data_IF_323446165719
#
_entry.id   IF_323446165719
#
_cell.length_a   1.000
_cell.length_b   1.000
_cell.length_c   1.000
_cell.angle_alpha   90.00
_cell.angle_beta   90.00
_cell.angle_gamma   90.00
#
_symmetry.space_group_name_H-M   'P 1'
#
loop_
_entity.id
_entity.type
_entity.pdbx_description
1 polymer ?
#
# COMPACT_ATOMS: atom_id res chain seq x y z
N UNK A 1 7.40 -60.74 -23.86
CA UNK A 1 7.94 -60.87 -22.53
C UNK A 1 7.27 -60.53 -21.17
N UNK A 2 6.64 -61.55 -20.62
CA UNK A 2 6.54 -61.34 -18.52
C UNK A 2 6.41 -60.10 -18.08
N UNK A 3 5.76 -60.74 -16.62
CA UNK A 3 4.81 -60.91 -16.32
C UNK A 3 4.22 -60.31 -14.93
N UNK A 4 2.93 -60.59 -14.69
CA UNK A 4 1.87 -60.50 -13.84
C UNK A 4 2.20 -61.48 -12.31
N UNK A 5 1.60 -61.56 -11.41
CA UNK A 5 1.15 -60.16 -10.50
C UNK A 5 0.54 -60.72 -8.86
N UNK A 6 0.32 -60.38 -7.90
CA UNK A 6 -0.10 -60.25 -6.70
C UNK A 6 -0.40 -58.96 -5.92
N UNK A 7 -1.68 -59.13 -4.96
CA UNK A 7 -2.76 -59.56 -4.79
C UNK A 7 -3.24 -58.91 -3.80
N UNK A 8 -4.95 -58.79 -3.31
CA UNK A 8 -5.38 -57.82 -2.33
C UNK A 8 -5.80 -58.27 -1.19
N UNK A 9 -6.31 -57.59 -0.09
CA UNK A 9 -6.86 -57.63 0.86
C UNK A 9 -7.64 -56.64 1.52
N UNK A 10 -8.64 -56.23 1.57
CA UNK A 10 -9.82 -56.39 2.29
C UNK A 10 -10.05 -56.83 3.64
N UNK A 11 -10.58 -55.66 4.47
CA UNK A 11 -11.43 -56.04 5.80
C UNK A 11 -12.06 -54.57 7.14
N UNK A 12 -13.20 -54.70 6.52
CA UNK A 12 -14.05 -53.67 7.08
C UNK A 12 -15.60 -54.54 7.09
N UNK A 13 -16.71 -54.39 7.97
CA UNK A 13 -16.49 -53.48 9.28
C UNK A 13 -17.26 -54.86 10.34
N UNK A 14 -18.06 -54.66 11.03
CA UNK A 14 -19.15 -53.96 11.47
C UNK A 14 -19.40 -54.20 13.07
N UNK A 15 -19.43 -53.15 14.00
CA UNK A 15 -20.84 -52.53 15.43
C UNK A 15 -20.72 -54.24 16.21
N UNK A 16 -21.00 -53.41 17.60
CA UNK A 16 -22.08 -53.64 18.61
C UNK A 16 -22.54 -52.56 19.63
N UNK A 17 -23.25 -52.24 19.49
CA UNK A 17 -24.30 -51.28 19.76
C UNK A 17 -24.05 -52.31 21.39
N UNK A 18 -24.19 -51.34 22.88
CA UNK A 18 -25.31 -52.40 23.78
C UNK A 18 -26.03 -50.90 24.26
N UNK A 19 -27.58 -50.99 24.29
CA UNK A 19 -28.15 -50.23 24.75
C UNK A 19 -29.01 -51.16 25.93
N UNK A 20 -28.94 -50.27 27.25
CA UNK A 20 -29.65 -50.72 27.98
C UNK A 20 -29.52 -49.90 29.42
N UNK A 21 -30.23 -49.88 30.55
CA UNK A 21 -31.75 -49.74 30.14
C UNK A 21 -32.50 -48.56 31.08
N UNK A 22 -33.70 -48.24 30.27
CA UNK A 22 -34.40 -47.27 31.36
C UNK A 22 -35.08 -48.22 32.39
N UNK A 23 -34.54 -47.48 33.83
CA UNK A 23 -35.90 -47.65 34.75
C UNK A 23 -36.43 -46.49 35.58
N UNK A 24 -37.42 -45.83 35.42
CA UNK A 24 -38.08 -44.46 36.06
C UNK A 24 -38.63 -44.89 36.89
N UNK A 25 -38.81 -44.85 38.12
CA UNK A 25 -39.62 -44.68 39.32
C UNK A 25 -39.29 -44.04 40.13
N UNK A 26 -39.73 -42.62 40.13
CA UNK A 26 -40.43 -41.82 41.05
C UNK A 26 -40.53 -41.96 42.81
N UNK A 27 -39.80 -41.45 43.48
CA UNK A 27 -40.39 -41.16 44.49
C UNK A 27 -39.84 -39.44 45.84
N UNK A 28 -40.26 -38.68 45.16
CA UNK A 28 -40.22 -37.47 46.21
C UNK A 28 -40.55 -38.05 47.68
N UNK A 29 -40.21 -37.26 48.66
CA UNK A 29 -40.80 -36.15 49.37
C UNK A 29 -40.14 -35.24 49.45
N UNK A 30 -40.51 -33.93 49.55
CA UNK A 30 -40.18 -32.74 50.04
C UNK A 30 -39.72 -32.31 51.15
N UNK A 31 -37.80 -31.99 51.03
CA UNK A 31 -37.71 -30.31 51.91
C UNK A 31 -36.80 -29.67 51.74
N UNK A 32 -37.72 -28.26 51.85
CA UNK A 32 -36.48 -27.49 51.81
C UNK A 32 -35.87 -26.31 52.95
N UNK A 33 -35.12 -26.62 52.32
CA UNK A 33 -33.58 -25.12 52.85
C UNK A 33 -33.16 -24.66 51.91
N UNK A 34 -33.27 -23.20 52.02
CA UNK A 34 -33.18 -22.03 51.14
C UNK A 34 -30.97 -22.28 51.78
N UNK A 35 -30.49 -21.74 50.86
CA UNK A 35 -29.36 -20.71 50.95
C UNK A 35 -28.35 -20.91 49.60
N UNK A 36 -27.65 -19.28 49.05
CA UNK A 36 -26.86 -19.02 48.75
C UNK A 36 -26.64 -19.58 47.12
N UNK A 37 -27.16 -19.09 46.37
CA UNK A 37 -26.54 -19.18 44.81
C UNK A 37 -24.63 -18.27 44.77
N UNK A 38 -23.69 -18.86 44.86
CA UNK A 38 -22.66 -18.06 44.87
C UNK A 38 -22.25 -17.96 43.09
N UNK A 39 -23.23 -17.10 42.88
CA UNK A 39 -22.48 -16.51 41.27
C UNK A 39 -21.59 -16.32 41.33
N UNK A 40 -20.60 -16.47 40.46
CA UNK A 40 -18.79 -16.61 40.50
C UNK A 40 -18.99 -15.84 38.53
N UNK A 41 -19.77 -14.91 38.67
CA UNK A 41 -19.12 -13.78 38.01
C UNK A 41 -17.99 -13.35 37.60
N UNK A 42 -17.52 -14.70 36.29
CA UNK A 42 -16.16 -14.42 36.08
C UNK A 42 -16.00 -12.92 34.83
N UNK A 43 -15.89 -11.89 35.13
CA UNK A 43 -15.48 -11.03 34.18
C UNK A 43 -14.08 -10.90 33.68
N UNK A 44 -15.23 -11.83 31.92
CA UNK A 44 -14.23 -11.55 31.49
C UNK A 44 -13.73 -9.92 30.78
N UNK A 45 -12.59 -9.98 31.23
CA UNK A 45 -11.91 -8.60 31.17
C UNK A 45 -11.82 -8.77 29.69
N UNK A 46 -12.61 -7.67 29.01
CA UNK A 46 -12.47 -7.67 27.50
C UNK A 46 -10.99 -8.15 27.19
N UNK A 47 -10.56 -8.84 26.26
CA UNK A 47 -9.72 -9.00 25.44
C UNK A 47 -9.88 -7.70 24.35
N UNK A 48 -9.26 -6.48 24.72
CA UNK A 48 -9.42 -5.65 24.20
C UNK A 48 -9.50 -5.84 22.60
N UNK A 49 -9.99 -5.86 21.41
CA UNK A 49 -8.93 -5.85 20.35
C UNK A 49 -8.11 -4.87 20.13
N UNK A 50 -6.39 -5.39 20.38
CA UNK A 50 -5.45 -4.80 20.54
C UNK A 50 -4.98 -4.35 19.22
N UNK A 51 -5.32 -3.20 18.64
CA UNK A 51 -5.21 -2.38 17.85
C UNK A 51 -3.87 -2.63 16.98
N UNK A 52 -3.77 -3.73 15.95
CA UNK A 52 -2.34 -4.49 15.71
C UNK A 52 -1.80 -3.59 14.73
N UNK A 53 -0.49 -2.91 15.90
CA UNK A 53 0.54 -2.19 14.99
C UNK A 53 1.52 -3.25 14.50
N UNK A 54 1.93 -2.85 13.08
CA UNK A 54 2.44 -3.70 12.56
C UNK A 54 3.36 -2.43 12.01
N UNK A 55 5.00 -3.45 11.86
CA UNK A 55 6.13 -2.31 11.08
C UNK A 55 6.47 -3.64 10.02
N UNK A 56 6.46 -3.05 8.58
CA UNK A 56 7.37 -3.99 7.89
C UNK A 56 8.34 -3.40 7.16
N UNK A 57 9.39 -4.05 7.21
CA UNK A 57 10.90 -4.08 6.46
C UNK A 57 10.52 -4.22 5.23
N UNK A 58 11.28 -3.53 4.39
CA UNK A 58 11.44 -3.67 2.72
C UNK A 58 12.85 -3.16 2.31
N UNK A 59 13.42 -3.76 1.28
CA UNK A 59 14.75 -3.99 0.93
C UNK A 59 14.77 -3.90 -0.55
N UNK A 60 15.47 -3.06 -0.99
CA UNK A 60 15.64 -2.93 -2.25
C UNK A 60 17.50 -2.83 -2.47
N UNK A 61 17.98 -3.77 -3.11
CA UNK A 61 19.81 -3.95 -3.42
C UNK A 61 20.43 -2.57 -4.11
N UNK A 62 19.18 -1.89 -4.16
CA UNK A 62 19.74 -0.37 -5.68
C UNK A 62 19.15 0.55 -4.28
N UNK A 63 18.03 0.63 -3.54
CA UNK A 63 17.78 2.53 -2.50
C UNK A 63 17.73 1.79 -1.44
N UNK A 64 18.57 0.43 -0.55
CA UNK A 64 18.65 0.31 0.72
C UNK A 64 17.21 -0.27 1.41
N UNK A 65 17.05 -0.05 2.48
CA UNK A 65 16.35 -0.78 3.56
C UNK A 65 15.00 0.42 3.51
N UNK A 66 14.02 0.43 3.51
CA UNK A 66 12.47 1.04 3.54
C UNK A 66 11.92 0.49 4.75
N UNK A 67 10.68 1.52 5.48
CA UNK A 67 10.32 0.93 6.84
C UNK A 67 8.79 1.26 6.48
N UNK A 68 7.92 0.68 6.70
CA UNK A 68 6.33 1.23 6.11
C UNK A 68 5.91 0.26 7.96
N UNK A 69 5.38 1.50 8.84
CA UNK A 69 4.95 2.00 10.14
C UNK A 69 3.14 1.83 10.11
N UNK A 70 2.20 0.83 10.72
CA UNK A 70 1.07 0.76 10.94
C UNK A 70 0.92 0.80 11.82
N UNK A 71 0.07 2.42 12.69
CA UNK A 71 -0.72 2.25 13.81
C UNK A 71 -1.87 3.14 13.84
N UNK A 72 -3.21 2.74 14.23
CA UNK A 72 -4.34 3.27 14.81
C UNK A 72 -4.95 4.16 12.73
N UNK A 73 -4.74 3.38 12.12
CA UNK A 73 -5.07 4.37 10.59
C UNK A 73 -3.99 5.27 10.14
N UNK A 74 -3.00 5.48 10.40
CA UNK A 74 -2.14 6.17 10.57
C UNK A 74 -1.09 5.33 9.81
N UNK A 75 -0.25 5.70 8.55
CA UNK A 75 0.85 4.91 7.83
C UNK A 75 1.75 5.90 7.82
N UNK A 76 2.94 5.64 8.27
CA UNK A 76 4.41 6.14 8.58
C UNK A 76 5.13 5.31 7.01
N UNK A 77 5.69 5.44 6.35
CA UNK A 77 7.13 5.51 5.42
C UNK A 77 8.37 5.84 5.33
N UNK A 78 9.19 5.52 5.85
CA UNK A 78 10.38 5.86 6.10
C UNK A 78 11.44 5.16 5.17
N UNK A 79 11.81 6.20 3.67
CA UNK A 79 12.24 5.53 2.64
C UNK A 79 14.25 6.30 2.37
N UNK A 80 15.16 5.62 1.90
CA UNK A 80 16.21 6.61 2.15
C UNK A 80 16.25 7.41 0.61
N UNK A 81 16.89 8.28 0.83
CA UNK A 81 17.04 9.28 0.03
C UNK A 81 18.37 9.12 -1.38
N UNK A 82 17.96 9.19 -2.99
CA UNK A 82 18.68 9.11 -3.18
C UNK A 82 20.05 9.58 -3.35
N UNK A 83 21.38 9.34 -3.22
CA UNK A 83 22.44 10.43 -2.92
C UNK A 83 22.83 10.29 -1.51
N UNK A 84 22.52 10.00 -0.66
CA UNK A 84 22.98 9.78 0.46
C UNK A 84 22.41 10.87 1.79
N UNK A 85 21.37 11.84 1.28
CA UNK A 85 21.06 13.05 2.36
C UNK A 85 19.83 12.27 3.49
N UNK A 86 20.02 11.17 3.77
CA UNK A 86 19.29 10.73 4.64
C UNK A 86 18.37 10.20 4.02
N UNK A 87 17.05 10.22 5.26
CA UNK A 87 15.69 9.54 4.92
C UNK A 87 14.77 10.44 4.61
N UNK A 88 13.83 10.02 3.18
CA UNK A 88 12.35 10.76 3.34
C UNK A 88 11.55 9.82 4.31
N UNK A 89 10.51 10.60 5.11
CA UNK A 89 9.47 10.61 5.85
C UNK A 89 8.57 10.99 5.42
N UNK A 90 7.24 10.24 5.40
CA UNK A 90 6.24 10.31 4.52
C UNK A 90 4.95 9.70 5.55
N UNK A 91 4.13 10.29 5.93
CA UNK A 91 2.89 9.90 7.26
C UNK A 91 1.57 9.98 6.28
N UNK A 92 0.67 9.13 6.31
CA UNK A 92 -0.66 9.26 5.88
C UNK A 92 -1.54 9.12 7.07
N UNK A 93 -2.76 9.47 7.34
CA UNK A 93 -3.81 9.92 8.27
C UNK A 93 -4.78 9.36 7.49
N UNK A 94 -5.48 7.76 7.61
CA UNK A 94 -6.89 7.70 6.96
C UNK A 94 -7.84 8.19 7.68
N UNK A 95 -8.22 8.59 8.77
CA UNK A 95 -9.52 9.34 9.24
C UNK A 95 -9.79 10.59 8.68
N UNK A 96 -8.41 11.59 8.17
CA UNK A 96 -8.48 12.54 7.24
C UNK A 96 -8.28 12.45 6.38
N UNK A 97 -7.64 11.51 5.57
CA UNK A 97 -7.45 11.29 4.25
C UNK A 97 -6.47 12.71 3.48
N UNK A 98 -5.06 12.56 4.78
CA UNK A 98 -3.78 13.69 4.99
C UNK A 98 -2.90 12.42 4.80
N UNK A 99 -1.93 13.26 3.52
CA UNK A 99 -0.81 12.80 3.10
C UNK A 99 0.45 14.30 3.77
N UNK A 100 1.70 13.98 4.78
CA UNK A 100 2.59 14.26 5.04
C UNK A 100 3.81 13.86 4.58
N UNK A 101 4.62 14.96 4.25
CA UNK A 101 6.08 14.53 3.83
C UNK A 101 6.87 15.33 4.54
N UNK A 102 8.18 15.11 5.07
CA UNK A 102 8.75 15.59 6.63
C UNK A 102 10.07 15.65 5.79
N UNK A 103 10.95 16.95 5.51
CA UNK A 103 12.50 17.37 5.22
C UNK A 103 13.32 17.48 6.74
N UNK A 104 13.44 16.48 6.93
CA UNK A 104 14.41 16.62 7.82
C UNK A 104 15.40 17.28 7.98
N UNK A 105 15.88 17.46 6.98
CA UNK A 105 17.40 18.39 6.68
C UNK A 105 17.44 20.03 6.89
N UNK A 106 15.46 19.96 6.15
CA UNK A 106 14.98 21.74 6.26
C UNK A 106 14.29 21.61 7.96
N UNK A 107 13.91 20.87 8.51
CA UNK A 107 12.91 20.56 9.81
C UNK A 107 11.58 21.33 8.76
N UNK A 108 11.18 21.02 7.85
CA UNK A 108 9.80 21.28 7.32
C UNK A 108 9.01 20.19 7.20
N UNK A 109 7.74 20.12 7.35
CA UNK A 109 6.87 19.21 6.62
C UNK A 109 5.77 20.24 5.37
N UNK A 110 5.40 19.65 4.37
CA UNK A 110 4.55 19.64 3.33
C UNK A 110 3.19 18.56 4.02
N UNK A 111 2.02 19.12 3.72
CA UNK A 111 0.63 18.56 4.22
C UNK A 111 -0.22 18.60 3.24
N UNK A 112 -0.68 17.57 2.74
CA UNK A 112 -1.97 17.46 1.37
C UNK A 112 -3.23 16.94 1.54
N UNK A 113 -4.00 17.67 1.16
CA UNK A 113 -5.63 16.31 1.55
C UNK A 113 -6.10 16.64 0.34
N UNK A 114 -6.97 16.45 -0.22
CA UNK A 114 -7.82 16.31 -1.56
C UNK A 114 -8.36 17.46 -1.57
N UNK A 115 -8.28 18.75 -0.63
CA UNK A 115 -9.21 20.30 -1.07
C UNK A 115 -7.47 20.38 -1.56
N UNK A 116 -6.44 20.55 -0.48
CA UNK A 116 -5.16 20.95 -1.19
C UNK A 116 -4.63 21.08 -2.46
N UNK A 117 -4.60 19.58 -2.64
CA UNK A 117 -4.28 18.78 -4.03
C UNK A 117 -5.01 19.28 -5.39
N UNK A 118 -6.55 19.38 -5.06
CA UNK A 118 -7.70 19.86 -6.00
C UNK A 118 -7.00 21.35 -6.72
N UNK A 119 -7.00 22.58 -5.34
CA UNK A 119 -6.47 23.66 -5.49
C UNK A 119 -5.07 23.96 -6.01
N UNK A 120 -4.18 23.53 -5.98
CA UNK A 120 -3.10 23.60 -6.44
C UNK A 120 -2.66 22.51 -8.51
N UNK A 121 -3.76 21.53 -8.27
CA UNK A 121 -4.05 21.61 -9.69
C UNK A 121 -4.89 22.19 -10.34
N UNK A 122 -5.69 23.13 -10.13
CA UNK A 122 -5.86 24.28 -10.43
C UNK A 122 -5.34 25.45 -10.66
N UNK A 123 -4.13 25.98 -10.02
CA UNK A 123 -3.11 26.77 -10.22
C UNK A 123 -1.79 26.67 -11.17
N UNK A 124 -1.98 25.40 -10.97
CA UNK A 124 -1.11 24.83 -12.22
C UNK A 124 -1.71 24.98 -13.29
N UNK A 125 -2.52 24.77 -13.37
CA UNK A 125 -3.16 24.45 -15.05
C UNK A 125 -3.33 26.40 -15.31
N UNK A 126 -3.96 27.19 -14.58
CA UNK A 126 -3.69 28.67 -14.56
C UNK A 126 -2.44 28.96 -14.82
N UNK A 127 -1.22 28.52 -14.63
CA UNK A 127 0.20 28.66 -14.57
C UNK A 127 0.38 28.50 -16.03
N UNK A 128 0.29 26.91 -16.07
CA UNK A 128 0.53 26.43 -17.70
C UNK A 128 -0.41 27.69 -18.79
N UNK A 129 -1.55 27.76 -18.55
CA UNK A 129 -2.13 28.64 -19.61
C UNK A 129 -1.60 30.29 -19.14
N UNK A 130 -1.14 30.69 -18.33
CA UNK A 130 -0.35 31.86 -18.58
C UNK A 130 0.52 31.98 -19.09
N UNK A 131 1.73 30.93 -18.82
CA UNK A 131 2.95 30.25 -19.26
C UNK A 131 2.87 30.10 -21.25
N UNK A 132 1.39 29.73 -21.26
CA UNK A 132 1.41 29.32 -22.49
C UNK A 132 1.20 30.58 -23.77
N UNK A 133 0.58 31.53 -22.57
CA UNK A 133 0.05 32.70 -23.52
C UNK A 133 1.46 33.44 -23.75
N UNK A 134 2.00 33.80 -22.50
CA UNK A 134 3.46 34.50 -22.89
C UNK A 134 4.48 34.03 -23.68
N UNK A 135 4.55 32.52 -23.90
CA UNK A 135 5.26 32.25 -25.07
C UNK A 135 4.95 32.41 -26.92
N UNK A 136 3.50 32.47 -26.75
CA UNK A 136 2.29 33.04 -27.75
C UNK A 136 2.75 34.50 -28.27
N UNK A 137 2.87 35.31 -27.22
CA UNK A 137 3.15 36.78 -27.32
C UNK A 137 4.61 36.98 -27.72
N UNK A 138 5.48 35.97 -27.26
CA UNK A 138 6.97 36.32 -27.88
C UNK A 138 7.46 35.35 -28.84
N UNK A 139 6.46 34.48 -29.14
CA UNK A 139 6.72 33.96 -30.62
C UNK A 139 6.03 34.75 -31.56
N UNK A 140 5.68 36.08 -31.57
CA UNK A 140 5.24 37.16 -32.83
C UNK A 140 6.22 37.60 -33.00
N UNK A 141 7.45 38.17 -31.99
CA UNK A 141 8.35 38.52 -32.25
C UNK A 141 9.66 38.26 -33.18
N UNK A 142 9.40 36.97 -32.89
CA UNK A 142 10.33 35.88 -33.45
C UNK A 142 10.50 35.56 -34.76
N UNK A 143 12.25 35.74 -34.96
CA UNK A 143 12.66 35.50 -36.44
C UNK A 143 12.13 34.22 -37.11
N UNK A 144 11.92 33.73 -38.66
CA UNK A 144 10.83 33.04 -39.05
C UNK A 144 11.26 31.07 -38.37
N UNK A 145 12.82 31.36 -38.85
CA UNK A 145 13.12 29.79 -38.38
C UNK A 145 13.23 29.64 -36.75
N UNK A 146 12.81 30.73 -35.77
CA UNK A 146 12.97 30.24 -34.44
C UNK A 146 11.33 30.24 -34.17
N UNK A 147 10.49 30.51 -34.77
CA UNK A 147 8.65 29.89 -34.43
C UNK A 147 9.05 29.41 -35.50
N UNK A 148 9.22 28.89 -36.24
CA UNK A 148 8.94 27.12 -36.71
C UNK A 148 9.54 26.00 -35.77
N UNK A 149 10.69 27.05 -35.24
CA UNK A 149 11.14 25.58 -34.12
C UNK A 149 10.37 25.10 -32.69
N UNK A 150 9.96 26.35 -32.59
CA UNK A 150 8.75 26.37 -31.22
C UNK A 150 7.78 25.93 -31.74
N UNK A 151 7.20 26.55 -32.49
CA UNK A 151 5.65 25.74 -33.21
C UNK A 151 5.77 24.40 -33.22
N UNK A 152 7.05 23.65 -33.55
CA UNK A 152 7.60 22.18 -33.61
C UNK A 152 7.31 21.53 -32.16
N UNK A 153 8.11 22.08 -31.55
CA UNK A 153 8.38 22.31 -29.78
C UNK A 153 6.76 21.81 -29.41
N UNK A 154 6.04 22.99 -29.42
CA UNK A 154 4.70 22.76 -28.75
C UNK A 154 3.94 21.99 -29.09
N UNK A 155 3.75 21.83 -30.60
CA UNK A 155 3.03 20.69 -31.42
C UNK A 155 3.55 19.24 -31.10
N UNK A 156 4.81 18.93 -30.70
CA UNK A 156 5.04 17.66 -30.46
C UNK A 156 4.60 17.46 -28.65
N UNK A 157 4.60 18.76 -27.92
CA UNK A 157 4.57 18.51 -26.33
C UNK A 157 2.61 18.21 -26.13
N UNK A 158 1.77 19.15 -27.20
CA UNK A 158 0.40 18.70 -27.32
C UNK A 158 0.06 17.53 -27.78
N UNK A 159 1.00 16.81 -28.69
CA UNK A 159 0.92 15.61 -29.20
C UNK A 159 1.43 14.59 -27.90
N UNK A 160 1.92 14.98 -27.25
CA UNK A 160 2.53 14.10 -26.17
C UNK A 160 1.68 14.03 -25.22
N UNK A 161 1.01 14.46 -24.89
CA UNK A 161 -0.43 15.13 -23.65
C UNK A 161 -1.64 14.39 -24.42
N UNK A 162 -1.79 14.36 -25.80
CA UNK A 162 -2.70 14.00 -25.99
C UNK A 162 -2.65 12.66 -26.70
N UNK A 163 -1.45 11.95 -26.68
CA UNK A 163 -1.32 10.55 -26.61
C UNK A 163 -2.62 9.85 -25.39
N UNK A 164 -2.95 8.86 -25.55
CA UNK A 164 -3.61 7.77 -25.18
C UNK A 164 -2.93 7.20 -24.13
N UNK A 165 -3.40 6.85 -22.82
CA UNK A 165 -2.55 6.02 -22.00
C UNK A 165 -2.31 4.58 -22.24
N UNK A 166 -1.09 4.02 -21.99
CA UNK A 166 -0.87 2.74 -22.55
C UNK A 166 -1.54 2.01 -21.61
N UNK A 167 -2.33 0.71 -22.24
CA UNK A 167 -3.04 -0.11 -21.74
C UNK A 167 -1.85 -0.93 -20.73
N UNK A 168 -2.69 -0.49 -19.43
CA UNK A 168 -1.64 -1.45 -18.36
C UNK A 168 -3.00 -2.65 -18.08
N UNK A 169 -2.68 -4.20 -17.85
CA UNK A 169 -3.39 -4.99 -17.58
C UNK A 169 -2.42 -6.04 -16.82
N UNK A 170 -3.19 -6.22 -15.58
CA UNK A 170 -2.60 -7.40 -14.23
C UNK A 170 -2.72 -8.65 -14.50
N UNK A 171 -2.33 -9.95 -15.11
CA UNK A 171 -2.82 -11.37 -14.71
C UNK A 171 -2.31 -11.60 -13.63
N UNK A 172 -2.81 -12.68 -13.15
CA UNK A 172 -2.55 -13.48 -12.06
C UNK A 172 -1.49 -15.03 -12.98
N UNK A 173 -0.40 -15.02 -12.88
CA UNK A 173 0.26 -16.39 -13.53
C UNK A 173 0.34 -17.74 -13.62
N UNK A 174 -1.18 -18.18 -12.41
CA UNK A 174 -1.38 -19.11 -11.42
C UNK A 174 0.37 -19.62 -10.73
N UNK A 175 1.08 -18.99 -10.87
CA UNK A 175 2.61 -19.47 -10.08
C UNK A 175 2.15 -19.12 -8.59
N UNK A 176 2.74 -19.96 -7.47
CA UNK A 176 3.27 -19.33 -6.17
C UNK A 176 4.07 -19.56 -5.73
N UNK A 177 4.97 -18.82 -4.78
CA UNK A 177 6.48 -18.76 -4.72
C UNK A 177 6.89 -18.55 -2.98
N UNK A 178 7.29 -18.07 -2.04
CA UNK A 178 7.81 -17.91 -0.85
C UNK A 178 8.98 -17.00 -1.44
N UNK A 179 8.56 -16.06 -1.04
CA UNK A 179 9.58 -14.63 -0.41
C UNK A 179 10.25 -14.42 0.91
N UNK A 180 11.00 -14.66 1.42
CA UNK A 180 11.72 -14.20 2.74
C UNK A 180 10.99 -15.01 3.42
N UNK A 181 10.73 -16.33 3.36
CA UNK A 181 9.68 -17.11 4.81
C UNK A 181 7.63 -16.45 4.04
N UNK A 182 7.23 -15.31 3.42
CA UNK A 182 6.27 -14.92 2.79
C UNK A 182 5.62 -16.06 1.51
N UNK A 183 4.68 -16.87 1.74
CA UNK A 183 3.87 -17.61 0.53
C UNK A 183 3.38 -16.16 0.42
N UNK A 184 3.01 -16.19 -1.34
CA UNK A 184 2.84 -15.56 -2.25
C UNK A 184 2.32 -16.17 -3.68
N UNK A 185 1.39 -15.13 -4.49
CA UNK A 185 0.77 -15.34 -5.18
C UNK A 185 1.49 -14.34 -6.58
N UNK A 186 1.96 -14.83 -8.04
CA UNK A 186 2.75 -13.70 -8.52
C UNK A 186 1.97 -13.43 -9.83
N UNK A 187 1.58 -11.86 -10.03
CA UNK A 187 0.74 -11.15 -10.86
C UNK A 187 1.99 -10.81 -11.78
N UNK A 188 1.62 -10.46 -13.13
CA UNK A 188 2.78 -10.08 -14.03
C UNK A 188 1.99 -8.81 -14.55
N UNK A 189 2.18 -7.26 -14.72
CA UNK A 189 1.45 -6.51 -15.15
C UNK A 189 2.05 -6.29 -16.72
N UNK A 190 1.61 -6.03 -17.61
CA UNK A 190 1.81 -5.77 -19.24
C UNK A 190 1.23 -4.18 -19.57
N UNK A 191 2.25 -3.80 -20.58
CA UNK A 191 2.14 -1.83 -20.66
C UNK A 191 1.47 -2.23 -22.32
N UNK A 192 0.60 -2.05 -22.94
CA UNK A 192 -0.01 -2.62 -24.03
C UNK A 192 1.25 -3.90 -25.05
N UNK A 193 0.72 -4.69 -24.04
CA UNK A 193 0.42 -6.41 -24.16
C UNK A 193 2.29 -6.53 -24.14
N UNK A 194 2.41 -6.09 -23.49
CA UNK A 194 4.36 -6.20 -23.30
C UNK A 194 4.45 -6.80 -21.78
N UNK A 195 5.20 -7.58 -21.26
CA UNK A 195 5.47 -7.43 -20.26
C UNK A 195 6.63 -6.84 -19.50
N UNK A 196 5.89 -5.87 -18.27
CA UNK A 196 6.44 -4.81 -17.53
C UNK A 196 7.01 -5.11 -16.49
N UNK A 197 6.15 -5.38 -15.35
CA UNK A 197 6.59 -5.64 -13.92
C UNK A 197 6.03 -6.67 -13.78
N UNK A 198 6.47 -7.31 -12.49
CA UNK A 198 6.09 -8.40 -11.96
C UNK A 198 6.23 -7.98 -10.53
N UNK A 199 4.69 -8.68 -9.39
CA UNK A 199 4.31 -8.47 -8.11
C UNK A 199 4.00 -9.87 -7.60
N UNK A 200 5.07 -10.46 -6.35
CA UNK A 200 4.59 -11.35 -5.53
C UNK A 200 3.61 -11.29 -4.45
N UNK A 201 2.28 -10.98 -4.92
CA UNK A 201 1.21 -10.74 -3.64
C UNK A 201 0.77 -11.80 -2.71
N UNK A 202 1.14 -11.51 -1.26
CA UNK A 202 0.68 -12.39 -0.48
C UNK A 202 -0.56 -11.90 0.59
N UNK A 203 -1.60 -13.04 1.38
CA UNK A 203 -2.63 -12.61 1.90
C UNK A 203 -2.44 -11.90 3.16
N UNK A 204 -2.53 -10.28 3.46
CA UNK A 204 -1.97 -9.17 4.30
C UNK A 204 -2.76 -10.35 6.20
N UNK A 205 -3.36 -11.35 5.71
CA UNK A 205 -3.79 -12.47 7.18
C UNK A 205 -2.56 -13.44 7.36
N UNK A 206 -2.01 -13.84 6.57
CA UNK A 206 -0.73 -14.55 6.57
C UNK A 206 0.60 -13.97 7.09
N UNK A 207 0.44 -12.48 6.81
CA UNK A 207 1.56 -11.58 7.32
C UNK A 207 1.38 -11.14 8.78
N UNK A 208 0.00 -11.52 9.39
CA UNK A 208 -0.28 -10.70 10.68
C UNK A 208 -1.12 -9.40 11.07
N UNK A 209 -1.41 -8.84 9.16
CA UNK A 209 -2.00 -7.71 9.54
C UNK A 209 -3.15 -7.46 10.08
N UNK A 210 -4.06 -6.74 11.20
CA UNK A 210 -5.60 -6.91 10.78
C UNK A 210 -5.83 -6.45 10.03
N UNK A 211 -7.36 -6.43 9.65
CA UNK A 211 -8.40 -6.04 8.72
C UNK A 211 -8.14 -4.30 8.85
N UNK A 212 -7.87 -3.46 9.88
CA UNK A 212 -7.71 -2.41 9.66
C UNK A 212 -6.41 -1.99 9.40
N UNK A 213 -5.53 -2.36 9.49
CA UNK A 213 -4.12 -1.58 8.98
C UNK A 213 -3.95 -2.28 7.42
N UNK A 214 -4.41 -3.51 6.88
CA UNK A 214 -4.39 -3.27 5.90
C UNK A 214 -5.56 -2.38 4.90
N UNK A 215 -6.96 -1.99 5.52
CA UNK A 215 -7.94 -1.05 4.87
C UNK A 215 -6.66 0.07 5.31
N UNK A 216 -5.62 0.77 6.31
CA UNK A 216 -5.41 1.92 6.43
C UNK A 216 -4.25 1.96 5.02
N UNK A 217 -3.55 1.32 4.88
CA UNK A 217 -2.50 0.91 3.23
C UNK A 217 -3.44 1.01 2.05
N UNK A 218 -4.76 0.30 1.73
CA UNK A 218 -5.13 0.34 0.83
C UNK A 218 -5.47 2.12 0.46
N UNK A 219 -6.20 2.40 2.00
CA UNK A 219 -6.43 4.05 1.91
C UNK A 219 -5.60 5.05 1.15
N UNK A 220 -4.32 4.50 2.09
CA UNK A 220 -2.71 5.15 1.63
C UNK A 220 -2.62 5.16 0.10
N UNK A 221 -2.68 4.04 -0.54
CA UNK A 221 -2.41 3.60 -1.99
C UNK A 221 -3.33 4.30 -2.43
N UNK A 222 -4.96 4.60 -2.41
CA UNK A 222 -5.88 5.07 -3.34
C UNK A 222 -5.77 6.73 -3.01
N UNK A 223 -5.54 7.05 -1.98
CA UNK A 223 -5.16 8.66 -2.06
C UNK A 223 -3.97 8.80 -2.85
N UNK A 224 -3.09 8.23 -2.98
CA UNK A 224 -1.57 8.18 -3.81
C UNK A 224 -2.22 8.28 -5.24
N UNK A 225 -2.69 7.21 -5.48
CA UNK A 225 -3.41 6.93 -7.10
C UNK A 225 -4.24 8.29 -7.34
N UNK A 226 -5.40 8.88 -6.84
CA UNK A 226 -6.20 10.39 -6.66
C UNK A 226 -5.33 11.70 -6.97
N UNK A 227 -4.73 11.51 -6.16
CA UNK A 227 -3.26 12.64 -6.08
C UNK A 227 -2.47 12.46 -7.54
N UNK A 228 -1.99 11.64 -7.80
CA UNK A 228 -1.03 11.05 -9.14
C UNK A 228 -1.97 11.47 -10.48
N UNK A 229 -3.60 10.65 -10.20
CA UNK A 229 -4.28 11.25 -11.65
C UNK A 229 -4.74 13.05 -11.32
N UNK A 230 -4.60 13.29 -9.95
CA UNK A 230 -5.29 15.24 -10.31
C UNK A 230 -4.36 16.22 -10.70
N UNK A 231 -2.56 15.87 -10.24
CA UNK A 231 -2.10 16.51 -10.66
C UNK A 231 -1.24 16.22 -12.17
N UNK A 232 -0.58 15.13 -12.55
CA UNK A 232 -0.38 14.53 -13.90
C UNK A 232 -1.52 14.33 -14.70
N UNK A 233 -2.90 14.42 -14.97
CA UNK A 233 -3.87 14.05 -15.33
C UNK A 233 -3.90 12.68 -15.71
N UNK A 234 -4.47 11.51 -16.53
CA UNK A 234 -4.21 10.24 -16.64
C UNK A 234 -2.84 9.37 -16.67
N UNK A 235 -1.76 10.74 -17.13
CA UNK A 235 -0.89 10.13 -16.94
C UNK A 235 -0.07 9.69 -15.60
N UNK A 236 -0.52 10.18 -14.68
CA UNK A 236 -0.20 10.12 -13.20
C UNK A 236 -0.08 8.04 -12.59
N UNK A 237 -1.13 7.90 -13.00
CA UNK A 237 -0.72 6.53 -13.16
C UNK A 237 0.15 5.39 -13.58
N UNK A 238 0.51 4.70 -11.51
CA UNK A 238 2.34 3.87 -11.79
C UNK A 238 1.73 2.78 -12.73
N UNK A 239 2.57 2.77 -14.21
CA UNK A 239 2.49 2.10 -14.63
C UNK A 239 2.82 0.23 -14.68
N UNK A 240 2.74 0.27 -13.07
CA UNK A 240 2.72 -0.91 -12.72
C UNK A 240 1.22 -1.34 -12.15
N UNK A 241 0.15 -0.65 -12.02
CA UNK A 241 -0.91 -1.17 -11.79
C UNK A 241 -1.62 -2.48 -10.63
N UNK A 242 -0.57 -2.68 -9.70
CA UNK A 242 -1.13 -3.39 -8.71
C UNK A 242 -1.95 -2.88 -7.47
N UNK A 243 -1.95 -1.78 -7.26
CA UNK A 243 -3.05 -1.18 -6.40
C UNK A 243 -4.44 -1.89 -5.99
N UNK A 244 -4.47 -2.49 -7.63
CA UNK A 244 -6.16 -3.08 -7.57
C UNK A 244 -6.16 -4.64 -7.25
N UNK A 245 -4.80 -5.12 -7.15
CA UNK A 245 -4.56 -6.68 -6.28
C UNK A 245 -5.19 -6.87 -5.69
N UNK A 246 -5.96 -7.33 -4.72
CA UNK A 246 -6.03 -8.61 -3.70
C UNK A 246 -4.80 -8.51 -2.57
N UNK A 247 -4.09 -8.37 -1.65
CA UNK A 247 -3.37 -8.64 -0.91
C UNK A 247 -2.20 -7.50 -0.83
N UNK A 248 -0.52 -8.12 -0.23
CA UNK A 248 0.19 -6.99 -0.24
C UNK A 248 1.73 -7.57 -1.14
N UNK A 249 2.17 -6.25 -1.85
CA UNK A 249 3.40 -7.17 -2.39
C UNK A 249 4.05 -7.74 -1.11
N UNK A 250 4.86 -8.97 -1.77
CA UNK A 250 6.30 -8.78 -0.57
C UNK A 250 7.25 -9.44 -1.32
N UNK A 251 6.96 -9.51 -3.02
CA UNK A 251 7.98 -8.74 -4.14
C UNK A 251 7.13 -8.30 -4.93
N UNK A 252 8.00 -7.14 -5.42
CA UNK A 252 8.08 -6.22 -6.86
C UNK A 252 9.22 -6.52 -7.98
N UNK A 253 9.26 -6.16 -8.99
CA UNK A 253 10.30 -5.97 -9.55
C UNK A 253 9.89 -5.16 -10.51
N UNK A 254 10.34 -4.25 -10.81
CA UNK A 254 10.09 -2.87 -11.95
C UNK A 254 10.39 -3.27 -13.05
N UNK A 255 9.87 -2.43 -14.31
CA UNK A 255 10.53 -2.67 -15.57
C UNK A 255 12.19 -2.25 -15.03
N UNK A 256 13.32 -2.82 -16.02
CA UNK A 256 14.82 -2.72 -15.90
C UNK A 256 15.05 -3.56 -14.63
N UNK A 257 14.16 -3.93 -13.99
CA UNK A 257 14.79 -5.65 -13.34
C UNK A 257 14.57 -4.60 -11.71
N UNK A 258 14.87 -3.80 -11.18
CA UNK A 258 14.80 -3.36 -10.03
C UNK A 258 14.04 -4.10 -9.10
N UNK A 259 14.44 -4.65 -8.17
CA UNK A 259 13.89 -5.73 -7.17
C UNK A 259 13.18 -4.74 -5.51
N UNK A 260 12.53 -5.07 -5.15
CA UNK A 260 12.17 -4.50 -3.55
C UNK A 260 11.20 -5.99 -2.92
N UNK A 261 11.83 -6.19 -1.74
CA UNK A 261 11.47 -7.64 -1.07
C UNK A 261 11.02 -6.86 0.46
N UNK A 262 10.01 -7.44 0.33
CA UNK A 262 9.31 -7.84 2.30
C UNK A 262 10.53 -8.74 2.53
N UNK A 263 11.23 -8.19 4.09
CA UNK A 263 12.39 -8.81 4.57
C UNK A 263 11.79 -9.05 6.06
N UNK A 264 10.69 -8.42 6.68
CA UNK A 264 9.96 -8.80 7.91
C UNK A 264 8.84 -7.69 8.20
N UNK A 265 7.84 -8.87 9.20
CA UNK A 265 6.84 -8.29 9.61
C UNK A 265 6.76 -8.12 11.27
N UNK A 266 6.51 -7.35 11.70
CA UNK A 266 6.82 -7.28 13.36
C UNK A 266 5.79 -6.75 14.22
N UNK A 267 4.71 -7.28 14.92
CA UNK A 267 3.40 -6.97 15.24
C UNK A 267 3.58 -6.45 16.69
N UNK A 268 4.73 -5.26 16.81
CA UNK A 268 5.03 -4.75 18.18
C UNK A 268 3.91 -3.60 18.38
N UNK A 269 3.79 -2.94 19.55
CA UNK A 269 3.15 -1.74 20.46
C UNK A 269 3.91 -0.76 18.76
N UNK A 270 3.50 0.57 18.76
CA UNK A 270 4.07 1.67 18.54
C UNK A 270 3.62 2.98 19.08
N UNK A 271 4.56 4.28 19.21
CA UNK A 271 5.02 5.07 19.78
C UNK A 271 3.66 6.03 19.16
N UNK A 272 2.31 6.26 19.45
CA UNK A 272 1.54 7.95 18.85
C UNK A 272 2.96 8.59 18.06
N UNK A 273 3.78 9.43 19.26
CA UNK A 273 4.58 10.22 17.99
C UNK A 273 5.52 10.05 17.16
N UNK A 274 5.77 8.36 16.64
CA UNK A 274 6.15 8.46 15.20
C UNK A 274 5.55 8.99 14.52
N UNK A 275 3.73 9.07 14.50
CA UNK A 275 3.11 9.66 13.46
C UNK A 275 2.58 11.13 13.17
N UNK A 276 3.00 11.54 14.25
CA UNK A 276 3.61 13.06 14.60
C UNK A 276 4.35 13.43 13.61
N UNK A 277 4.30 14.84 13.59
CA UNK A 277 5.00 16.23 12.89
C UNK A 277 5.78 15.89 14.16
N UNK A 278 7.62 16.86 14.18
CA UNK A 278 8.00 16.89 14.86
C UNK A 278 8.09 18.17 15.66
N UNK A 279 8.40 18.33 17.04
CA UNK A 279 8.81 19.83 17.22
C UNK A 279 9.39 20.35 16.44
N UNK A 280 8.80 22.14 16.36
CA UNK A 280 9.68 23.08 15.84
C UNK A 280 9.63 23.15 14.40
N UNK A 281 8.75 21.92 13.40
CA UNK A 281 8.93 21.84 12.07
C UNK A 281 7.91 22.82 11.41
N UNK A 282 8.58 23.44 10.40
CA UNK A 282 7.61 24.80 9.82
C UNK A 282 6.76 24.18 8.83
N UNK A 283 5.34 24.40 8.69
CA UNK A 283 4.75 24.22 7.18
C UNK A 283 5.29 25.18 6.27
N UNK A 284 5.92 24.22 4.89
CA UNK A 284 6.63 24.80 3.92
C UNK A 284 5.39 24.72 2.73
N UNK A 285 4.91 25.70 1.63
CA UNK A 285 4.28 25.37 0.45
C UNK A 285 4.12 24.15 -0.44
N UNK A 286 3.17 23.29 -0.94
CA UNK A 286 3.49 22.19 -1.50
C UNK A 286 4.31 22.44 -2.91
N UNK A 287 4.49 23.93 -3.80
CA UNK A 287 5.39 23.78 -4.72
C UNK A 287 6.29 24.06 -4.70
N UNK A 288 6.91 24.19 -3.34
CA UNK A 288 8.62 24.69 -3.15
C UNK A 288 9.26 22.97 -2.85
N UNK A 289 8.46 22.15 -2.59
CA UNK A 289 9.14 20.52 -2.02
C UNK A 289 9.04 19.70 -3.15
N UNK A 290 8.69 19.57 -4.17
CA UNK A 290 8.58 18.94 -5.31
C UNK A 290 9.37 19.26 -6.69
N UNK A 291 9.99 20.24 -6.26
CA UNK A 291 11.02 20.57 -7.32
C UNK A 291 12.29 19.57 -6.92
N UNK A 292 13.12 19.16 -8.26
CA UNK A 292 14.34 17.87 -8.22
C UNK A 292 14.87 18.90 -7.62
N UNK A 293 15.33 18.12 -6.52
CA UNK A 293 16.73 18.69 -5.36
C UNK A 293 17.73 19.60 -5.92
N UNK A 294 17.43 20.65 -5.34
CA UNK A 294 18.75 22.16 -5.65
C UNK A 294 19.35 21.53 -4.56
N UNK A 295 20.61 20.51 -4.70
CA UNK A 295 21.72 20.60 -3.99
C UNK A 295 22.50 22.00 -3.75
N UNK A 296 22.48 21.96 -2.26
CA UNK A 296 23.37 23.02 -1.80
C UNK A 296 23.91 23.79 -2.68
N UNK A 297 23.96 25.07 -2.66
CA UNK A 297 24.26 26.33 -3.55
C UNK A 297 25.84 26.32 -2.46
N UNK A 298 26.82 26.26 -3.35
CA UNK A 298 28.00 26.40 -2.67
C UNK A 298 28.06 27.93 -2.93
#
# INVERSE_FOLDING_TARGET
>A
MMSRPRGPKTGEPPVRRAKAAVTNRWRNPMSTKTAAVCGALILFAGAGAALADATLTYQSPRTGSSTVMIHNGMVRMTTPQPGGGGSSVSIFDSHKGRFIVLDEARRSYIAMDKATISEQAKRMKEMQAQMMAQMRERMKDMPAEQRQMMEQQMAQFEEGRSRPMPKVEIRKTGKTEVVNGFRCTVYQSYIDGKPASEACVADPKSLGLSPQDYQAIKDMFAFMADMAQTVSGSQGRTPQGFEEVPGLPVRTRAPGGETMELKRVETRPLDDQLFRIPAGYQKAQPMQGFGPGQGPRR
#
